data_IF_765876032212
#
_entry.id   IF_765876032212
#
_cell.length_a   1.000
_cell.length_b   1.000
_cell.length_c   1.000
_cell.angle_alpha   90.00
_cell.angle_beta   90.00
_cell.angle_gamma   90.00
#
_symmetry.space_group_name_H-M   'P 1'
#
loop_
_entity.id
_entity.type
_entity.pdbx_description
1 polymer ?
#
# COMPACT_ATOMS: atom_id res chain seq x y z
N UNK A 1 42.60 44.74 11.51
CA UNK A 1 41.85 43.68 11.23
C UNK A 1 40.43 43.45 10.80
N UNK A 2 39.78 43.83 9.37
CA UNK A 2 38.30 44.36 8.63
C UNK A 2 37.95 42.45 8.62
N UNK A 3 37.00 42.25 9.08
CA UNK A 3 36.16 41.08 8.26
C UNK A 3 35.83 41.48 7.39
N UNK A 4 35.54 41.05 6.21
CA UNK A 4 34.88 40.31 5.19
C UNK A 4 33.46 39.55 5.07
N UNK A 5 32.13 40.36 5.78
CA UNK A 5 31.09 39.78 5.30
C UNK A 5 31.16 39.02 4.23
N UNK A 6 31.02 37.72 4.05
CA UNK A 6 30.46 37.02 2.57
C UNK A 6 28.92 37.25 2.13
N UNK A 7 28.48 37.02 1.37
CA UNK A 7 27.10 37.18 0.32
C UNK A 7 26.50 36.18 1.18
N UNK A 8 25.51 36.46 2.44
CA UNK A 8 24.26 35.50 2.77
C UNK A 8 23.71 34.90 1.82
N UNK A 9 23.64 33.29 1.79
CA UNK A 9 23.12 32.97 0.64
C UNK A 9 22.01 32.12 1.17
N UNK A 10 20.86 33.06 1.62
CA UNK A 10 19.63 32.72 2.40
C UNK A 10 18.65 33.49 2.02
N UNK A 11 18.72 33.33 0.59
CA UNK A 11 16.61 33.66 0.34
C UNK A 11 16.26 33.01 -0.90
N UNK A 12 15.32 32.16 -0.63
CA UNK A 12 14.43 31.24 -1.84
C UNK A 12 14.71 31.55 -2.74
N UNK A 13 15.50 31.29 -4.09
CA UNK A 13 15.25 32.20 -5.47
C UNK A 13 13.65 31.28 -5.88
N UNK A 14 12.91 33.13 -6.13
CA UNK A 14 11.89 32.73 -6.31
C UNK A 14 11.37 32.04 -7.63
N UNK A 15 9.86 31.23 -7.80
CA UNK A 15 9.92 30.54 -8.89
C UNK A 15 9.88 31.64 -10.49
N UNK A 16 10.87 30.95 -11.36
CA UNK A 16 11.43 31.71 -12.57
C UNK A 16 9.70 31.55 -13.31
N UNK A 17 8.93 32.10 -13.49
CA UNK A 17 7.78 32.21 -14.38
C UNK A 17 8.23 32.21 -15.32
N UNK A 18 8.10 30.71 -15.52
CA UNK A 18 7.91 30.39 -16.87
C UNK A 18 6.90 30.45 -18.03
N UNK A 19 7.20 31.17 -19.19
CA UNK A 19 6.06 31.45 -20.22
C UNK A 19 5.83 30.34 -21.08
N UNK A 20 6.08 28.99 -20.45
CA UNK A 20 5.20 27.80 -21.18
C UNK A 20 3.62 27.71 -21.64
N UNK A 21 3.26 27.37 -22.08
CA UNK A 21 1.57 27.21 -21.96
C UNK A 21 1.31 26.38 -21.46
N UNK A 22 0.82 26.32 -20.37
CA UNK A 22 0.54 25.55 -18.69
C UNK A 22 -0.54 24.24 -20.00
N UNK A 23 0.13 23.31 -20.17
CA UNK A 23 -0.62 22.36 -20.96
C UNK A 23 -1.56 21.55 -20.11
N UNK A 24 -2.89 21.69 -19.97
CA UNK A 24 -4.10 21.47 -19.30
C UNK A 24 -3.57 20.06 -19.18
N UNK A 25 -2.79 18.79 -18.33
CA UNK A 25 -2.74 17.56 -18.46
C UNK A 25 -4.06 16.76 -17.73
N UNK A 26 -5.04 17.58 -17.55
CA UNK A 26 -6.39 16.97 -17.19
C UNK A 26 -7.57 16.56 -18.31
N UNK A 27 -7.02 17.36 -19.45
CA UNK A 27 -8.09 17.08 -20.81
C UNK A 27 -7.22 16.20 -21.43
N UNK A 28 -5.88 16.07 -21.65
CA UNK A 28 -5.34 15.05 -22.22
C UNK A 28 -4.99 13.58 -21.16
N UNK A 29 -5.24 13.70 -20.35
CA UNK A 29 -5.85 12.69 -19.40
C UNK A 29 -7.01 11.74 -19.41
N UNK A 30 -7.97 12.52 -19.52
CA UNK A 30 -9.28 11.96 -20.30
C UNK A 30 -9.29 11.32 -21.56
N UNK A 31 -8.64 11.81 -22.63
CA UNK A 31 -8.53 11.47 -23.87
C UNK A 31 -7.15 10.33 -24.34
N UNK A 32 -6.66 10.10 -23.22
CA UNK A 32 -5.53 9.13 -23.17
C UNK A 32 -6.46 7.90 -22.87
N UNK A 33 -7.24 8.55 -21.61
CA UNK A 33 -8.18 6.93 -21.33
C UNK A 33 -8.81 6.53 -22.11
N UNK A 34 -9.54 7.45 -22.85
CA UNK A 34 -10.21 7.05 -23.87
C UNK A 34 -9.61 6.57 -24.85
N UNK A 35 -8.75 6.58 -25.49
CA UNK A 35 -8.10 6.38 -26.12
C UNK A 35 -6.80 4.43 -26.04
N UNK A 36 -6.70 4.80 -24.87
CA UNK A 36 -6.31 3.53 -24.37
C UNK A 36 -7.21 2.14 -24.24
N UNK A 37 -8.80 3.27 -24.01
CA UNK A 37 -10.13 1.94 -23.90
C UNK A 37 -10.17 1.54 -25.07
N UNK A 38 -10.47 2.33 -26.31
CA UNK A 38 -10.48 2.25 -27.39
C UNK A 38 -9.42 0.86 -28.15
N UNK A 39 -8.33 1.31 -27.80
CA UNK A 39 -6.78 0.66 -28.50
C UNK A 39 -7.26 -0.84 -27.78
N UNK A 40 -6.98 -0.92 -26.53
CA UNK A 40 -7.11 -2.15 -26.02
C UNK A 40 -8.53 -3.21 -26.30
N UNK A 41 -9.66 -2.70 -26.69
CA UNK A 41 -11.02 -3.47 -27.32
C UNK A 41 -10.32 -3.78 -28.65
N UNK A 42 -10.25 -4.98 -29.38
CA UNK A 42 -10.55 -5.62 -30.14
C UNK A 42 -11.23 -5.31 -31.91
N UNK A 43 -11.89 -4.02 -30.58
CA UNK A 43 -13.44 -3.06 -31.91
C UNK A 43 -12.24 -2.32 -33.01
N UNK A 44 -11.51 -1.85 -32.35
CA UNK A 44 -10.45 -1.01 -33.67
C UNK A 44 -9.74 -1.42 -34.66
N UNK A 45 -9.60 -2.93 -34.27
CA UNK A 45 -9.45 -3.82 -35.11
C UNK A 45 -10.30 -4.09 -36.44
N UNK A 46 -11.48 -4.82 -35.99
CA UNK A 46 -12.43 -4.95 -36.61
C UNK A 46 -13.20 -3.81 -37.59
N UNK A 47 -13.19 -2.66 -37.30
CA UNK A 47 -13.65 -1.48 -37.50
C UNK A 47 -12.66 -1.25 -38.97
N UNK A 48 -11.13 -0.54 -38.84
CA UNK A 48 -9.89 -0.74 -39.64
C UNK A 48 -10.23 -1.78 -40.65
N UNK A 49 -10.90 -3.13 -40.33
CA UNK A 49 -10.66 -4.01 -41.33
C UNK A 49 -12.01 -3.72 -42.14
N UNK A 50 -13.17 -3.46 -41.35
CA UNK A 50 -14.21 -2.86 -42.50
C UNK A 50 -14.39 -1.60 -43.35
N UNK A 51 -13.07 -0.81 -43.11
CA UNK A 51 -12.88 0.26 -43.58
C UNK A 51 -12.57 -0.37 -44.63
N UNK A 52 -11.37 -0.61 -44.81
CA UNK A 52 -10.54 -1.10 -45.73
C UNK A 52 -11.09 -1.67 -47.16
N UNK A 53 -12.53 -2.90 -46.47
CA UNK A 53 -12.93 -3.97 -47.35
C UNK A 53 -13.98 -2.97 -47.81
N UNK A 54 -14.44 -2.00 -47.55
CA UNK A 54 -15.22 -1.27 -48.06
C UNK A 54 -14.99 -0.21 -48.90
N UNK A 55 -13.71 0.03 -48.74
CA UNK A 55 -12.87 0.89 -49.37
C UNK A 55 -12.40 0.13 -51.14
N UNK A 56 -12.09 -1.04 -50.78
CA UNK A 56 -11.21 -2.30 -51.87
C UNK A 56 -12.86 -2.67 -52.28
N UNK A 57 -13.91 -2.53 -52.09
CA UNK A 57 -14.91 -3.18 -52.64
C UNK A 57 -15.68 -1.78 -53.14
N UNK A 58 -15.55 -0.84 -52.48
CA UNK A 58 -16.15 0.61 -53.86
C UNK A 58 -15.15 0.57 -54.72
N UNK A 59 -13.79 0.41 -54.81
CA UNK A 59 -12.90 0.50 -56.19
C UNK A 59 -12.93 -0.56 -56.62
N UNK A 60 -13.37 -1.51 -56.49
CA UNK A 60 -13.87 -2.80 -57.76
C UNK A 60 -15.17 -2.82 -58.24
N UNK A 61 -16.20 -2.44 -57.73
CA UNK A 61 -17.82 -2.09 -57.82
C UNK A 61 -17.61 -0.73 -58.71
N UNK A 62 -17.20 0.03 -58.62
CA UNK A 62 -17.19 1.47 -58.99
C UNK A 62 -16.99 1.24 -61.06
N UNK A 63 -18.00 1.72 -61.12
CA UNK A 63 -17.60 1.58 -63.03
C UNK A 63 -16.12 2.33 -63.48
N UNK A 64 -15.51 2.23 -64.36
CA UNK A 64 -14.01 2.61 -65.01
C UNK A 64 -13.95 4.22 -64.79
N UNK A 65 -15.15 4.95 -65.18
CA UNK A 65 -15.06 6.48 -64.60
C UNK A 65 -15.27 7.16 -63.89
N UNK A 66 -15.40 6.06 -62.94
CA UNK A 66 -15.30 6.65 -61.08
C UNK A 66 -14.57 6.06 -60.47
N UNK A 67 -13.45 5.20 -60.72
CA UNK A 67 -12.45 4.69 -60.29
C UNK A 67 -11.60 5.21 -59.46
N UNK A 68 -11.53 5.73 -58.00
CA UNK A 68 -10.45 6.73 -57.56
C UNK A 68 -8.95 6.00 -57.73
N UNK A 69 -8.88 4.63 -57.50
CA UNK A 69 -8.00 3.40 -57.31
C UNK A 69 -8.01 2.06 -57.87
N UNK A 70 -7.86 2.15 -58.62
CA UNK A 70 -7.24 0.74 -59.37
C UNK A 70 -6.30 0.06 -58.80
N UNK A 71 -6.41 -1.14 -59.51
CA UNK A 71 -5.56 -2.37 -58.87
C UNK A 71 -4.17 -1.70 -59.14
N UNK A 72 -2.78 -1.22 -58.32
CA UNK A 72 -2.53 -1.83 -57.38
C UNK A 72 -3.17 -1.21 -55.78
N UNK A 73 -3.67 -0.39 -55.43
CA UNK A 73 -4.33 0.26 -54.36
C UNK A 73 -3.32 1.07 -54.15
N UNK A 74 -3.20 2.55 -54.86
CA UNK A 74 -1.98 3.12 -54.62
C UNK A 74 -2.30 3.98 -53.16
N UNK A 75 -3.34 4.50 -53.27
CA UNK A 75 -4.19 5.76 -52.29
C UNK A 75 -4.15 5.21 -51.29
N UNK A 76 -4.99 3.64 -50.90
CA UNK A 76 -4.78 3.03 -49.61
C UNK A 76 -3.52 2.67 -49.12
N UNK A 77 -2.54 2.51 -49.99
CA UNK A 77 -1.11 2.06 -49.36
C UNK A 77 -0.23 3.56 -49.22
N UNK A 78 -0.59 4.30 -49.76
CA UNK A 78 0.00 5.79 -48.71
C UNK A 78 -1.22 6.35 -48.02
N UNK A 79 -2.27 6.06 -47.84
CA UNK A 79 -2.89 6.57 -46.46
C UNK A 79 -2.20 5.47 -45.53
N UNK A 80 -1.94 4.13 -45.36
CA UNK A 80 -1.43 2.73 -45.03
C UNK A 80 -0.16 3.27 -43.90
N UNK A 81 0.52 3.67 -44.56
CA UNK A 81 1.75 3.79 -44.65
C UNK A 81 1.83 5.24 -43.69
N UNK A 82 1.48 6.47 -44.18
CA UNK A 82 1.44 7.72 -43.45
C UNK A 82 0.74 7.85 -42.00
N UNK A 83 -0.63 6.68 -41.92
CA UNK A 83 -1.03 6.39 -40.53
C UNK A 83 0.33 5.72 -39.47
N UNK A 84 0.31 4.35 -40.32
CA UNK A 84 1.74 4.22 -39.29
C UNK A 84 3.07 4.78 -38.83
N UNK A 85 3.23 5.97 -39.92
CA UNK A 85 4.01 6.93 -39.43
C UNK A 85 3.87 7.64 -38.37
N UNK A 86 2.46 8.46 -38.85
CA UNK A 86 1.93 9.19 -37.42
C UNK A 86 1.68 8.33 -36.07
N UNK A 87 1.06 7.57 -36.10
CA UNK A 87 1.08 6.32 -35.02
C UNK A 87 2.16 6.74 -34.25
N UNK A 88 3.00 6.46 -34.81
CA UNK A 88 4.22 6.14 -33.65
C UNK A 88 5.20 7.43 -33.07
N UNK A 89 4.93 8.54 -33.20
CA UNK A 89 4.59 9.82 -32.62
C UNK A 89 3.80 9.92 -31.05
N UNK A 90 2.61 9.35 -31.65
CA UNK A 90 1.20 9.65 -30.67
C UNK A 90 1.38 8.54 -29.79
N UNK A 91 1.83 7.45 -30.35
CA UNK A 91 1.87 6.26 -29.24
C UNK A 91 2.98 6.50 -28.35
N UNK A 92 4.51 7.17 -28.83
CA UNK A 92 5.56 7.67 -27.50
C UNK A 92 4.98 9.07 -26.88
N UNK A 93 4.17 10.15 -27.31
CA UNK A 93 3.19 10.75 -26.41
C UNK A 93 2.92 10.10 -25.27
N UNK A 94 1.58 9.29 -25.85
CA UNK A 94 1.23 8.49 -25.35
C UNK A 94 2.05 7.78 -24.05
N UNK A 95 2.81 6.96 -24.33
CA UNK A 95 3.69 6.28 -23.13
C UNK A 95 4.70 7.53 -22.41
N UNK A 96 5.29 8.09 -22.84
CA UNK A 96 5.76 9.08 -22.02
C UNK A 96 5.43 9.54 -20.37
N UNK A 97 3.73 9.74 -21.00
CA UNK A 97 2.63 10.55 -19.62
C UNK A 97 2.20 9.55 -19.42
N UNK A 98 2.44 7.78 -19.40
CA UNK A 98 2.42 6.59 -18.77
C UNK A 98 3.19 6.46 -17.80
N UNK A 99 4.81 6.61 -18.10
CA UNK A 99 6.07 6.38 -17.49
C UNK A 99 6.02 7.38 -16.20
N UNK A 100 5.82 8.75 -16.44
CA UNK A 100 5.81 9.49 -15.63
C UNK A 100 4.66 9.37 -14.30
N UNK A 101 3.72 9.03 -14.89
CA UNK A 101 2.91 8.57 -13.84
C UNK A 101 2.97 7.22 -13.05
N UNK A 102 3.51 6.56 -13.76
CA UNK A 102 3.87 4.72 -12.91
C UNK A 102 5.33 5.18 -12.41
N UNK A 103 6.04 6.04 -12.37
CA UNK A 103 6.94 6.59 -11.91
C UNK A 103 6.72 7.44 -10.43
N UNK A 104 5.34 8.26 -10.65
CA UNK A 104 5.05 8.47 -9.42
C UNK A 104 4.51 7.55 -8.45
N UNK A 105 4.19 6.95 -9.09
CA UNK A 105 3.05 5.68 -8.14
C UNK A 105 4.24 4.61 -7.59
N UNK A 106 5.37 3.99 -8.21
CA UNK A 106 6.62 4.05 -7.46
C UNK A 106 7.34 4.45 -6.57
N UNK A 107 7.63 5.47 -6.72
CA UNK A 107 7.76 6.74 -5.73
C UNK A 107 7.43 6.49 -4.05
N UNK A 108 5.17 6.76 -4.47
CA UNK A 108 4.64 6.35 -3.44
C UNK A 108 4.75 5.35 -2.73
N UNK A 109 4.64 4.10 -3.38
CA UNK A 109 4.72 3.06 -3.31
C UNK A 109 5.90 2.70 -2.04
N UNK A 110 7.22 3.29 -2.62
CA UNK A 110 8.29 2.97 -2.02
C UNK A 110 8.15 3.70 -0.64
N UNK A 111 7.68 4.64 -0.57
CA UNK A 111 7.38 5.41 0.68
C UNK A 111 6.57 4.69 1.35
N UNK A 112 5.47 4.46 0.97
CA UNK A 112 4.22 3.71 2.04
C UNK A 112 4.96 2.69 2.54
N UNK A 113 6.45 1.63 1.63
CA UNK A 113 6.34 0.36 1.75
C UNK A 113 7.59 0.26 3.17
N UNK A 114 8.24 1.51 3.03
CA UNK A 114 9.21 2.00 4.07
C UNK A 114 8.35 2.29 5.29
N UNK A 115 7.16 2.76 5.33
CA UNK A 115 6.60 3.27 6.63
C UNK A 115 6.00 1.87 7.47
N UNK A 116 5.51 0.57 6.29
CA UNK A 116 4.90 0.10 6.60
C UNK A 116 5.90 -1.29 7.68
N UNK A 117 7.32 -1.31 6.99
CA UNK A 117 8.42 -1.85 7.51
C UNK A 117 8.76 -1.12 9.03
N UNK A 118 8.65 0.33 9.07
CA UNK A 118 8.45 1.08 10.33
C UNK A 118 7.54 0.83 11.11
N UNK A 119 6.02 0.63 10.68
CA UNK A 119 5.17 0.33 11.62
C UNK A 119 5.50 -1.32 12.28
N UNK A 120 5.35 -2.17 11.47
CA UNK A 120 6.05 -3.75 12.10
C UNK A 120 6.58 -3.34 12.65
N UNK A 121 8.16 -2.87 12.83
CA UNK A 121 9.08 -3.31 13.37
C UNK A 121 8.55 -2.54 15.06
N UNK A 122 7.65 -1.55 14.73
CA UNK A 122 7.34 -0.72 16.19
C UNK A 122 6.18 -1.66 16.66
N UNK A 123 5.05 -2.22 16.09
CA UNK A 123 4.33 -3.38 17.09
C UNK A 123 4.99 -4.63 17.39
N UNK A 124 5.98 -5.37 16.32
CA UNK A 124 7.27 -5.73 17.11
C UNK A 124 7.35 -5.88 18.09
N UNK A 125 8.46 -4.60 18.22
CA UNK A 125 8.72 -3.80 19.71
C UNK A 125 7.76 -3.76 20.84
N UNK A 126 6.24 -3.24 20.71
CA UNK A 126 5.34 -3.48 21.46
C UNK A 126 4.79 -4.63 22.05
N UNK A 127 4.77 -5.57 20.82
CA UNK A 127 4.24 -6.80 21.11
C UNK A 127 5.36 -7.17 22.23
N UNK A 128 6.75 -7.07 22.02
CA UNK A 128 7.62 -7.46 22.82
C UNK A 128 7.75 -6.99 24.35
N UNK A 129 7.49 -6.29 24.43
CA UNK A 129 6.99 -5.17 25.41
C UNK A 129 6.00 -5.84 26.12
N UNK A 130 5.08 -5.74 25.73
CA UNK A 130 3.84 -6.44 26.21
C UNK A 130 3.72 -8.02 26.63
N UNK A 131 4.40 -8.50 25.41
CA UNK A 131 4.85 -10.07 26.23
C UNK A 131 5.85 -10.16 27.45
N UNK A 132 6.67 -9.02 27.23
CA UNK A 132 7.11 -9.15 28.81
C UNK A 132 6.68 -8.73 30.13
N UNK A 133 5.86 -7.61 29.92
CA UNK A 133 5.02 -7.82 30.77
C UNK A 133 4.04 -8.47 31.62
N UNK A 134 3.45 -8.76 30.53
CA UNK A 134 2.41 -10.21 30.76
C UNK A 134 3.08 -11.63 31.42
N UNK A 135 4.55 -11.80 31.00
CA UNK A 135 5.25 -12.05 31.55
C UNK A 135 5.58 -12.38 32.92
N UNK A 136 6.05 -10.95 33.45
CA UNK A 136 6.28 -10.72 34.53
C UNK A 136 4.82 -11.04 35.75
N UNK A 137 3.84 -10.20 35.40
CA UNK A 137 2.27 -10.96 35.84
C UNK A 137 1.77 -11.96 35.76
N UNK A 138 1.67 -12.80 34.69
CA UNK A 138 0.99 -13.93 34.89
C UNK A 138 1.47 -14.93 34.95
N UNK A 139 2.87 -15.14 35.82
CA UNK A 139 4.02 -16.23 36.30
C UNK A 139 2.73 -17.11 36.40
N UNK A 140 2.91 -18.47 36.51
CA UNK A 140 2.28 -19.61 36.51
C UNK A 140 1.91 -19.64 38.54
N UNK A 141 2.80 -19.47 39.14
CA UNK A 141 2.80 -19.53 40.89
C UNK A 141 2.11 -18.39 41.07
N UNK A 142 2.06 -16.74 40.35
CA UNK A 142 0.82 -16.48 41.22
C UNK A 142 -0.25 -16.50 40.85
N UNK A 143 -0.86 -17.20 39.16
CA UNK A 143 -2.42 -17.78 39.01
C UNK A 143 -2.57 -18.79 40.16
N UNK A 144 -1.66 -19.63 40.14
CA UNK A 144 -1.86 -20.59 41.34
C UNK A 144 -1.89 -20.26 43.01
N UNK A 145 -1.63 -19.10 43.40
CA UNK A 145 -1.58 -18.73 44.80
C UNK A 145 -2.76 -18.04 44.61
N UNK A 146 -3.20 -17.52 43.65
CA UNK A 146 -4.32 -16.51 43.68
C UNK A 146 -5.69 -17.48 43.27
N UNK A 147 -5.62 -18.50 42.48
CA UNK A 147 -6.58 -19.48 42.50
C UNK A 147 -6.32 -20.50 43.83
N UNK A 148 -5.37 -21.03 44.49
CA UNK A 148 -5.32 -21.43 46.12
C UNK A 148 -5.68 -20.60 47.44
N UNK A 149 -5.49 -19.48 46.92
CA UNK A 149 -6.56 -18.60 47.68
C UNK A 149 -8.37 -18.25 47.80
N UNK A 150 -8.57 -18.38 46.36
CA UNK A 150 -9.81 -18.16 46.04
C UNK A 150 -10.58 -19.62 46.74
N UNK A 151 -9.67 -20.89 46.03
CA UNK A 151 -10.62 -22.32 47.13
C UNK A 151 -10.12 -21.81 48.15
N UNK A 152 -9.55 -21.47 49.29
CA UNK A 152 -9.58 -21.74 50.79
C UNK A 152 -10.83 -20.63 50.85
N UNK A 153 -10.82 -19.63 50.39
CA UNK A 153 -11.80 -18.54 50.84
C UNK A 153 -13.44 -18.76 50.42
N UNK A 154 -13.33 -20.37 49.66
CA UNK A 154 -14.56 -21.30 49.61
C UNK A 154 -14.57 -22.30 50.36
N UNK A 155 -13.30 -22.76 51.31
CA UNK A 155 -13.57 -24.05 51.99
C UNK A 155 -14.78 -23.58 53.19
N UNK A 156 -15.18 -24.16 53.80
CA UNK A 156 -16.55 -23.20 54.17
C UNK A 156 -16.13 -23.57 55.60
N UNK A 157 -16.25 -22.50 56.54
CA UNK A 157 -15.85 -22.35 57.76
C UNK A 157 -16.20 -23.43 58.55
N UNK A 158 -15.80 -24.38 59.14
CA UNK A 158 -16.08 -25.90 60.08
C UNK A 158 -15.73 -25.15 61.37
N UNK A 159 -16.92 -25.05 62.07
CA UNK A 159 -16.95 -24.34 63.59
C UNK A 159 -15.52 -24.60 64.46
N UNK A 160 -15.02 -24.23 65.48
CA UNK A 160 -14.31 -24.46 66.43
C UNK A 160 -15.02 -25.29 67.61
N UNK A 161 -14.87 -26.54 67.59
CA UNK A 161 -15.01 -27.37 68.59
C UNK A 161 -14.25 -27.20 70.39
N UNK A 162 -14.83 -26.93 71.05
CA UNK A 162 -14.44 -27.05 72.71
C UNK A 162 -13.91 -27.64 72.91
N UNK A 163 -12.86 -28.43 73.58
CA UNK A 163 -12.72 -28.63 74.80
C UNK A 163 -11.95 -28.34 75.86
N UNK A 164 -12.59 -27.65 76.93
CA UNK A 164 -12.56 -27.05 78.02
C UNK A 164 -12.12 -28.61 79.05
N UNK A 165 -11.10 -28.78 79.80
CA UNK A 165 -11.26 -29.49 80.73
C UNK A 165 -9.86 -29.57 81.59
N UNK A 166 -9.82 -28.99 82.78
CA UNK A 166 -9.93 -29.10 84.29
C UNK A 166 -8.87 -30.24 84.70
N UNK A 167 -7.39 -30.18 85.45
CA UNK A 167 -7.74 -28.84 86.62
C UNK A 167 -6.04 -29.20 86.98
N UNK A 168 -5.84 -28.39 88.08
CA UNK A 168 -4.42 -27.80 88.57
C UNK A 168 -3.27 -28.53 89.96
N UNK A 169 -2.31 -28.45 89.87
CA UNK A 169 -1.18 -28.26 91.16
C UNK A 169 -1.16 -29.11 92.36
N UNK A 170 0.01 -30.20 92.81
CA UNK A 170 0.16 -30.02 93.90
C UNK A 170 1.00 -30.83 94.41
N UNK A 171 1.79 -30.68 94.77
CA UNK A 171 3.23 -31.58 96.11
C UNK A 171 4.04 -32.38 95.68
N UNK A 172 5.41 -32.25 95.50
CA UNK A 172 6.04 -31.85 96.71
C UNK A 172 6.32 -33.05 97.32
N UNK A 173 7.58 -33.53 97.46
CA UNK A 173 8.10 -34.78 98.14
C UNK A 173 9.53 -35.44 97.47
N UNK A 174 10.62 -34.89 98.78
CA UNK A 174 11.93 -35.19 98.10
C UNK A 174 11.79 -36.56 99.05
N UNK A 175 12.80 -37.63 98.28
CA UNK A 175 13.15 -38.32 99.06
C UNK A 175 14.17 -39.38 97.51
N UNK A 176 15.49 -39.49 97.64
CA UNK A 176 16.06 -40.94 97.94
C UNK A 176 16.15 -42.06 97.12
N UNK A 177 16.44 -42.58 96.72
CA UNK A 177 17.37 -43.76 96.56
C UNK A 177 18.03 -44.39 95.79
N UNK A 178 19.35 -44.43 95.33
CA UNK A 178 20.22 -45.22 95.08
C UNK A 178 20.63 -45.44 93.41
#
# INVERSE_FOLDING_TARGET
MAEREGPRLDVPRAPRRTLLPAYDPDTFGRASERIARFLGTGRFLVWMTVVIIVWMGWNIVAPDGLKFDEYPFIFLTLALSLQASYAAPLILLAQNRQDDRDRVNLEQDRKRNERSIADTEFLAREIAALRMGLGEVATRDWIRSELAELVKDLEPQDRPGVAAGRSPAGSGERDQNR
#
